data_IF_252261943006
#
_entry.id   IF_252261943006
#
_cell.length_a   1.000
_cell.length_b   1.000
_cell.length_c   1.000
_cell.angle_alpha   90.00
_cell.angle_beta   90.00
_cell.angle_gamma   90.00
#
_symmetry.space_group_name_H-M   'P 1'
#
loop_
_entity.id
_entity.type
_entity.pdbx_description
1 polymer ?
#
# COMPACT_ATOMS: atom_id res chain seq x y z
N UNK A 1 10.58 13.46 -1.72
CA UNK A 1 10.94 12.14 -1.43
C UNK A 1 9.54 11.42 -2.26
N UNK A 2 9.38 11.22 -3.20
CA UNK A 2 8.60 10.78 -4.25
C UNK A 2 9.32 9.74 -5.80
N UNK A 3 10.29 9.33 -5.67
CA UNK A 3 11.18 8.62 -6.42
C UNK A 3 11.04 7.44 -6.88
N UNK A 4 9.79 6.77 -6.16
CA UNK A 4 9.60 5.44 -6.57
C UNK A 4 9.99 4.19 -5.60
N UNK A 5 11.37 4.59 -4.80
CA UNK A 5 11.70 3.30 -4.27
C UNK A 5 10.90 3.37 -3.38
N UNK A 6 10.02 3.84 -2.20
CA UNK A 6 9.12 3.05 -1.37
C UNK A 6 8.80 1.86 -1.43
N UNK A 7 8.19 1.99 -2.24
CA UNK A 7 7.14 0.48 -2.92
C UNK A 7 7.82 -0.75 -3.10
N UNK A 8 9.33 -0.58 -3.51
CA UNK A 8 10.41 -1.41 -3.75
C UNK A 8 10.86 -1.91 -2.26
N UNK A 9 11.54 -0.91 -1.40
CA UNK A 9 12.04 -0.87 -0.19
C UNK A 9 11.28 -2.00 0.92
N UNK A 10 10.12 -1.48 1.08
CA UNK A 10 9.39 -2.09 1.70
C UNK A 10 8.81 -3.56 1.18
N UNK A 11 8.97 -4.11 0.00
CA UNK A 11 9.12 -5.18 -0.16
C UNK A 11 10.36 -6.10 0.27
N UNK A 12 11.52 -5.29 -0.20
CA UNK A 12 12.75 -6.31 -0.42
C UNK A 12 13.35 -6.59 0.71
N UNK A 13 12.31 -5.19 2.00
CA UNK A 13 12.77 -5.59 3.49
C UNK A 13 11.85 -6.15 3.82
N UNK A 14 11.02 -6.92 3.75
CA UNK A 14 9.52 -7.55 4.07
C UNK A 14 8.51 -7.14 5.38
N UNK A 15 8.94 -5.43 5.06
CA UNK A 15 8.29 -5.05 5.99
C UNK A 15 6.65 -4.28 5.92
N UNK A 16 6.49 -4.88 4.48
CA UNK A 16 4.85 -4.52 4.48
C UNK A 16 3.59 -4.87 5.15
N UNK A 17 3.50 -5.66 6.44
CA UNK A 17 2.65 -5.91 7.11
C UNK A 17 2.89 -4.53 7.94
N UNK A 18 3.78 -4.00 8.20
CA UNK A 18 4.47 -3.08 9.59
C UNK A 18 3.88 -1.56 8.64
N UNK A 19 4.22 -1.57 7.88
CA UNK A 19 3.75 -0.55 6.82
C UNK A 19 2.43 -0.18 5.76
N UNK A 20 1.60 -0.95 5.61
CA UNK A 20 0.76 -1.04 4.79
C UNK A 20 -0.38 -1.54 6.12
N UNK A 21 -0.97 -0.33 6.59
CA UNK A 21 -1.72 -0.13 7.65
C UNK A 21 -2.61 1.49 7.08
N UNK A 22 -3.96 1.13 8.23
CA UNK A 22 -4.54 2.95 8.36
C UNK A 22 -3.42 4.07 8.16
N UNK A 23 -3.99 4.92 7.21
CA UNK A 23 -3.52 5.79 6.91
C UNK A 23 -4.21 6.92 7.46
N UNK A 24 -4.09 8.01 8.36
CA UNK A 24 -4.91 8.93 9.17
C UNK A 24 -4.29 10.66 8.42
N UNK A 25 -5.06 11.70 8.38
CA UNK A 25 -4.46 12.74 8.00
C UNK A 25 -5.56 13.79 9.53
N UNK A 26 -4.74 14.72 9.36
CA UNK A 26 -5.15 15.62 10.71
C UNK A 26 -6.48 16.74 9.69
N UNK A 27 -7.51 17.18 10.10
CA UNK A 27 -8.84 18.01 9.81
C UNK A 27 -8.97 19.08 10.83
N UNK A 28 -8.37 20.09 10.19
CA UNK A 28 -7.81 21.13 10.66
C UNK A 28 -8.94 22.64 10.54
N UNK A 29 -9.89 22.37 11.78
CA UNK A 29 -10.47 23.82 11.22
C UNK A 29 -10.42 24.88 12.51
N UNK A 30 -10.17 26.08 11.56
CA UNK A 30 -10.72 27.22 12.27
C UNK A 30 -11.52 27.81 12.56
N UNK A 31 -11.95 28.64 13.94
CA UNK A 31 -13.02 28.78 14.56
C UNK A 31 -13.01 30.15 14.43
N UNK A 32 -14.46 30.71 14.28
CA UNK A 32 -14.08 32.03 14.23
C UNK A 32 -14.17 33.33 15.70
N UNK A 33 -13.22 32.38 16.88
CA UNK A 33 -12.61 33.06 17.59
C UNK A 33 -10.94 33.11 17.28
N UNK A 34 -10.90 32.72 16.15
CA UNK A 34 -9.11 32.75 15.85
C UNK A 34 -8.50 31.33 16.19
N UNK A 35 -9.17 30.49 17.45
CA UNK A 35 -8.52 29.47 17.67
C UNK A 35 -8.44 28.27 16.38
N UNK A 36 -7.88 27.07 16.62
CA UNK A 36 -7.78 25.80 16.04
C UNK A 36 -8.34 24.78 16.67
N UNK A 37 -9.01 23.82 15.92
CA UNK A 37 -9.74 22.83 16.09
C UNK A 37 -8.38 21.65 15.24
N UNK A 38 -8.57 20.25 15.65
CA UNK A 38 -7.40 19.43 15.22
C UNK A 38 -7.48 18.00 15.54
N UNK A 39 -8.30 17.47 14.61
CA UNK A 39 -9.08 15.85 14.73
C UNK A 39 -8.06 15.20 13.52
N UNK A 40 -7.82 14.35 14.24
CA UNK A 40 -6.98 13.06 13.78
C UNK A 40 -8.29 11.93 13.41
N UNK A 41 -8.54 12.17 11.18
CA UNK A 41 -9.48 11.21 11.02
C UNK A 41 -8.09 10.07 10.03
N UNK A 42 -9.00 8.60 10.08
CA UNK A 42 -8.57 7.84 9.33
C UNK A 42 -9.52 8.27 8.24
N UNK A 43 -8.18 7.97 7.16
CA UNK A 43 -8.58 8.36 5.49
C UNK A 43 -8.67 7.22 4.99
N UNK A 44 -7.75 5.77 5.43
CA UNK A 44 -8.24 4.55 4.35
C UNK A 44 -7.43 3.59 4.71
N UNK A 45 -7.77 2.39 5.09
CA UNK A 45 -7.25 0.96 5.50
C UNK A 45 -6.63 0.42 4.48
N UNK A 46 -5.50 0.11 4.70
CA UNK A 46 -4.61 -0.52 3.82
C UNK A 46 -4.47 -2.25 3.58
N UNK A 47 -4.78 -3.04 2.69
CA UNK A 47 -4.74 -4.28 2.93
C UNK A 47 -3.32 -4.97 2.02
N UNK A 48 -2.65 -5.69 2.99
CA UNK A 48 -1.77 -6.50 2.96
C UNK A 48 -1.65 -7.74 2.81
N UNK A 49 -1.94 -8.67 1.74
CA UNK A 49 -1.92 -10.32 1.74
C UNK A 49 -0.60 -10.81 1.67
N UNK A 50 0.02 -11.36 2.79
CA UNK A 50 1.07 -12.18 2.42
C UNK A 50 0.84 -13.73 2.37
N UNK A 51 1.86 -14.34 1.35
CA UNK A 51 3.04 -13.91 0.65
C UNK A 51 2.78 -12.89 -0.71
N UNK A 52 1.23 -13.17 -1.12
CA UNK A 52 1.26 -13.08 -2.90
C UNK A 52 1.72 -11.64 -2.97
N UNK A 53 1.33 -10.45 -2.04
CA UNK A 53 1.62 -8.88 -2.53
C UNK A 53 3.18 -8.60 -2.68
N UNK A 54 3.72 -9.68 -2.00
CA UNK A 54 5.42 -9.17 -2.59
C UNK A 54 5.65 -9.29 -3.95
N UNK A 55 5.08 -9.99 -4.82
CA UNK A 55 5.32 -10.10 -6.28
C UNK A 55 4.22 -9.48 -6.94
N UNK A 56 4.68 -8.63 -8.07
CA UNK A 56 3.08 -8.69 -8.89
C UNK A 56 2.92 -9.95 -9.80
N UNK A 57 1.53 -10.06 -9.77
CA UNK A 57 0.33 -10.86 -10.48
C UNK A 57 1.54 -11.45 -11.96
N UNK A 58 1.58 -12.05 -12.51
CA UNK A 58 1.74 -12.21 -13.88
C UNK A 58 0.60 -12.31 -14.81
N UNK A 59 0.49 -11.23 -15.79
CA UNK A 59 -0.47 -11.09 -16.44
C UNK A 59 -1.13 -12.83 -17.25
N UNK A 60 -2.14 -12.77 -16.62
CA UNK A 60 -2.67 -13.88 -17.36
C UNK A 60 -2.31 -14.55 -18.47
N UNK A 61 -2.15 -13.69 -19.99
CA UNK A 61 -2.59 -13.50 -21.25
C UNK A 61 -0.67 -14.30 -21.02
N UNK A 62 0.11 -13.67 -20.43
CA UNK A 62 1.78 -14.09 -20.59
C UNK A 62 1.79 -15.38 -20.30
N UNK A 63 0.76 -16.08 -19.00
CA UNK A 63 0.60 -17.65 -18.68
C UNK A 63 -0.08 -18.27 -19.64
N UNK A 64 -0.56 -17.60 -20.47
CA UNK A 64 -1.39 -18.33 -21.51
C UNK A 64 -0.61 -18.68 -22.69
N UNK A 65 -0.20 -17.74 -23.24
CA UNK A 65 1.37 -18.23 -24.45
C UNK A 65 2.75 -18.76 -23.94
N UNK A 66 2.91 -18.47 -23.00
CA UNK A 66 4.06 -19.37 -22.16
C UNK A 66 3.86 -20.39 -20.84
N UNK A 67 3.15 -21.52 -21.54
CA UNK A 67 3.05 -22.46 -20.61
C UNK A 67 4.00 -23.02 -19.33
N UNK A 68 5.59 -22.76 -19.83
CA UNK A 68 5.99 -22.80 -18.29
C UNK A 68 6.86 -21.34 -17.54
N UNK A 69 5.80 -20.33 -17.70
CA UNK A 69 5.86 -19.09 -17.06
C UNK A 69 4.78 -19.87 -15.67
N UNK A 70 4.95 -20.29 -14.53
CA UNK A 70 3.79 -20.60 -13.58
C UNK A 70 3.48 -19.06 -13.02
N UNK A 71 2.76 -18.98 -12.13
CA UNK A 71 1.87 -17.67 -11.14
C UNK A 71 2.85 -17.60 -9.66
N UNK A 72 3.02 -16.53 -9.55
CA UNK A 72 3.74 -16.06 -8.62
C UNK A 72 2.75 -16.60 -7.53
N UNK A 73 3.43 -17.23 -6.49
CA UNK A 73 2.85 -17.70 -5.45
C UNK A 73 1.79 -17.35 -4.62
N UNK A 74 0.91 -17.72 -4.22
CA UNK A 74 -0.77 -17.10 -4.29
C UNK A 74 -1.52 -16.17 -5.14
N UNK A 75 -1.14 -16.01 -6.11
CA UNK A 75 -2.14 -15.53 -7.27
C UNK A 75 -2.21 -16.60 -8.03
#
# INVERSE_FOLDING_TARGET
>A
MFEGHRFFDVRRWMIAPETEKDIYFYDIRKKNDGTFVYNVKKYHTRAFTTPQMYLLPIPFVEMQINKNCPQNPGW
#
